data_IF_607079054387
#
_entry.id   IF_607079054387
#
_cell.length_a   1.000
_cell.length_b   1.000
_cell.length_c   1.000
_cell.angle_alpha   90.00
_cell.angle_beta   90.00
_cell.angle_gamma   90.00
#
_symmetry.space_group_name_H-M   'P 1'
#
loop_
_entity.id
_entity.type
_entity.pdbx_description
1 polymer ?
#
# COMPACT_ATOMS: atom_id res chain seq x y z
N UNK A 1 -63.39 -44.52 -18.05
CA UNK A 1 -62.68 -43.77 -17.21
C UNK A 1 -63.40 -43.22 -15.81
N UNK A 2 -62.35 -42.49 -15.12
CA UNK A 2 -62.83 -42.07 -14.04
C UNK A 2 -63.59 -40.81 -13.70
N UNK A 3 -63.57 -39.75 -15.28
CA UNK A 3 -64.36 -38.67 -15.21
C UNK A 3 -66.01 -39.11 -15.19
N UNK A 4 -65.99 -40.05 -16.39
CA UNK A 4 -67.55 -40.65 -16.80
C UNK A 4 -67.97 -41.89 -15.79
N UNK A 5 -67.54 -42.06 -15.27
CA UNK A 5 -68.04 -43.28 -14.28
C UNK A 5 -67.33 -44.43 -14.70
N UNK A 6 -67.24 -45.42 -13.47
CA UNK A 6 -66.56 -46.67 -13.44
C UNK A 6 -67.95 -47.80 -12.77
N UNK A 7 -68.06 -48.19 -13.61
CA UNK A 7 -69.47 -49.28 -12.70
C UNK A 7 -68.75 -50.23 -11.79
N UNK A 8 -68.54 -50.77 -10.93
CA UNK A 8 -68.24 -51.55 -9.76
C UNK A 8 -69.53 -52.48 -9.54
N UNK A 9 -69.51 -53.62 -9.69
CA UNK A 9 -70.36 -54.77 -9.07
C UNK A 9 -69.76 -54.89 -7.83
N UNK A 10 -70.86 -54.73 -6.50
CA UNK A 10 -70.52 -55.45 -5.19
C UNK A 10 -71.54 -56.50 -4.56
N UNK A 11 -71.07 -57.57 -4.79
CA UNK A 11 -71.55 -58.65 -4.30
C UNK A 11 -72.19 -58.30 -2.77
N UNK A 12 -73.03 -59.41 -2.71
CA UNK A 12 -73.73 -59.43 -1.02
C UNK A 12 -72.71 -59.64 -0.30
N UNK A 13 -73.14 -59.07 1.05
CA UNK A 13 -71.45 -59.91 2.10
C UNK A 13 -70.37 -59.41 1.75
N UNK A 14 -70.35 -58.36 0.43
CA UNK A 14 -68.52 -58.36 0.00
C UNK A 14 -68.08 -56.60 0.51
N UNK A 15 -66.86 -56.69 0.28
CA UNK A 15 -66.21 -55.07 -0.26
C UNK A 15 -65.26 -54.75 -0.93
N UNK A 16 -65.50 -54.03 -1.73
CA UNK A 16 -65.03 -53.79 -3.07
C UNK A 16 -63.73 -52.27 -3.00
N UNK A 17 -62.92 -52.43 -3.48
CA UNK A 17 -61.90 -51.08 -3.59
C UNK A 17 -62.09 -50.42 -5.10
N UNK A 18 -62.05 -49.30 -5.11
CA UNK A 18 -61.54 -48.63 -6.80
C UNK A 18 -60.45 -47.20 -6.09
N UNK A 19 -59.07 -47.83 -6.77
CA UNK A 19 -57.74 -46.95 -6.01
C UNK A 19 -57.54 -46.49 -7.99
N UNK A 20 -57.23 -44.86 -7.40
CA UNK A 20 -56.31 -44.38 -8.14
C UNK A 20 -55.21 -43.59 -8.01
N UNK A 21 -54.52 -43.16 -8.78
CA UNK A 21 -53.16 -42.29 -8.33
C UNK A 21 -53.06 -40.99 -9.13
N UNK A 22 -52.78 -39.96 -8.22
CA UNK A 22 -52.38 -38.64 -9.20
C UNK A 22 -51.17 -38.13 -8.95
N UNK A 23 -50.74 -37.33 -9.87
CA UNK A 23 -49.14 -36.81 -10.04
C UNK A 23 -49.94 -35.28 -9.30
N UNK A 24 -49.29 -34.87 -8.19
CA UNK A 24 -49.08 -33.13 -7.72
C UNK A 24 -48.37 -32.18 -8.56
N UNK A 25 -49.40 -31.29 -9.45
CA UNK A 25 -48.80 -30.68 -10.05
C UNK A 25 -47.99 -29.31 -9.38
N UNK A 26 -47.15 -28.82 -9.92
CA UNK A 26 -46.26 -27.76 -9.78
C UNK A 26 -47.22 -26.24 -9.20
N UNK A 27 -46.98 -25.80 -8.34
CA UNK A 27 -47.85 -24.64 -7.38
C UNK A 27 -47.54 -23.47 -8.31
N UNK A 28 -48.09 -22.25 -8.42
CA UNK A 28 -47.81 -21.16 -9.71
C UNK A 28 -46.64 -20.65 -8.83
N UNK A 29 -46.42 -19.54 -9.76
CA UNK A 29 -44.67 -18.38 -9.44
C UNK A 29 -45.20 -18.04 -7.90
N UNK A 30 -44.42 -17.82 -7.21
CA UNK A 30 -44.84 -17.04 -5.81
C UNK A 30 -45.62 -17.81 -4.99
N UNK A 31 -46.17 -18.77 -5.22
CA UNK A 31 -47.07 -19.93 -4.09
C UNK A 31 -46.13 -20.94 -3.99
N UNK A 32 -46.13 -20.90 -2.64
CA UNK A 32 -45.28 -22.00 -1.81
C UNK A 32 -46.29 -22.81 -0.72
N UNK A 33 -47.41 -22.90 -0.60
CA UNK A 33 -48.44 -23.41 -0.43
C UNK A 33 -49.68 -23.75 -1.07
N UNK A 34 -50.28 -25.04 -0.50
CA UNK A 34 -51.60 -24.94 -1.64
C UNK A 34 -52.67 -25.92 -1.10
N UNK A 35 -53.71 -26.61 -1.24
CA UNK A 35 -54.57 -27.41 -1.15
C UNK A 35 -55.29 -28.25 -2.03
N UNK A 36 -54.61 -29.39 -1.75
CA UNK A 36 -55.86 -30.55 -3.07
C UNK A 36 -56.88 -30.92 -1.96
N UNK A 37 -57.93 -30.92 -2.93
CA UNK A 37 -58.97 -31.39 -2.19
C UNK A 37 -60.02 -32.58 -3.34
N UNK A 38 -60.52 -33.72 -3.10
CA UNK A 38 -61.01 -34.72 -3.86
C UNK A 38 -62.27 -35.15 -2.88
N UNK A 39 -63.20 -35.39 -3.87
CA UNK A 39 -64.54 -35.96 -3.25
C UNK A 39 -64.84 -36.44 -4.67
N UNK A 40 -65.60 -37.87 -4.45
CA UNK A 40 -65.80 -38.43 -4.95
C UNK A 40 -67.69 -39.11 -4.84
N UNK A 41 -67.97 -39.22 -6.22
CA UNK A 41 -69.29 -39.71 -5.88
C UNK A 41 -69.75 -40.68 -6.07
N UNK A 42 -70.75 -41.88 -5.63
CA UNK A 42 -71.27 -43.06 -5.81
C UNK A 42 -73.04 -42.98 -5.67
N UNK A 43 -73.56 -43.25 -7.12
CA UNK A 43 -75.07 -42.73 -7.42
C UNK A 43 -75.33 -41.32 -6.93
N UNK A 44 -74.58 -40.52 -7.18
CA UNK A 44 -74.68 -39.12 -7.31
C UNK A 44 -74.86 -38.80 -5.70
N UNK A 45 -74.28 -39.38 -4.89
CA UNK A 45 -73.83 -39.27 -3.27
C UNK A 45 -72.84 -38.77 -2.78
N UNK A 46 -72.17 -37.68 -2.92
CA UNK A 46 -70.80 -37.52 -2.42
C UNK A 46 -70.12 -37.85 -1.14
N UNK A 47 -69.05 -38.46 -1.27
CA UNK A 47 -67.76 -39.05 -0.04
C UNK A 47 -67.24 -37.95 0.45
N UNK A 48 -66.93 -38.28 1.68
CA UNK A 48 -66.22 -37.49 2.41
C UNK A 48 -65.16 -36.62 1.57
N UNK A 49 -64.61 -35.68 2.13
CA UNK A 49 -63.55 -34.47 1.34
C UNK A 49 -62.25 -34.93 1.76
N UNK A 50 -61.61 -35.46 1.05
CA UNK A 50 -60.07 -35.74 1.59
C UNK A 50 -59.15 -34.64 0.92
N UNK A 51 -58.10 -33.86 2.24
CA UNK A 51 -57.76 -32.61 1.70
C UNK A 51 -56.05 -32.86 1.98
N UNK A 52 -55.05 -32.42 0.92
CA UNK A 52 -53.74 -32.93 0.97
C UNK A 52 -53.31 -31.17 1.06
N UNK A 53 -52.38 -31.29 1.79
CA UNK A 53 -51.38 -29.68 1.80
C UNK A 53 -50.39 -29.86 1.07
N UNK A 54 -50.04 -28.85 -0.08
CA UNK A 54 -49.00 -28.92 -0.64
C UNK A 54 -47.97 -27.53 -0.58
N UNK A 55 -46.63 -28.47 -0.06
CA UNK A 55 -45.68 -27.24 0.60
C UNK A 55 -44.93 -27.74 -0.27
N UNK A 56 -43.95 -26.06 -0.50
CA UNK A 56 -42.93 -25.92 -1.72
C UNK A 56 -42.30 -25.06 -0.39
N UNK A 57 -40.51 -25.61 -0.77
CA UNK A 57 -39.20 -24.86 -0.22
C UNK A 57 -39.33 -23.47 -1.08
N UNK A 58 -38.49 -22.35 -0.79
CA UNK A 58 -38.44 -21.24 -1.35
C UNK A 58 -36.80 -21.03 -0.66
N UNK A 59 -35.90 -21.20 -1.05
CA UNK A 59 -34.25 -21.30 -0.92
C UNK A 59 -33.66 -19.98 -1.32
N UNK A 60 -33.58 -19.03 -0.95
CA UNK A 60 -32.72 -17.74 -1.53
C UNK A 60 -31.19 -17.94 -1.05
N UNK A 61 -30.41 -17.35 -1.99
CA UNK A 61 -29.21 -17.21 -1.61
C UNK A 61 -28.70 -15.73 -1.84
N UNK A 62 -27.47 -15.57 -0.46
CA UNK A 62 -26.62 -14.12 -0.41
C UNK A 62 -25.36 -14.68 -0.08
N UNK A 63 -24.74 -13.58 -0.16
CA UNK A 63 -23.27 -13.47 0.47
C UNK A 63 -22.48 -12.28 0.80
N UNK A 64 -21.83 -12.22 1.62
CA UNK A 64 -21.63 -11.17 2.26
C UNK A 64 -20.15 -11.78 2.79
N UNK A 65 -19.24 -10.63 3.60
CA UNK A 65 -18.24 -10.84 4.52
C UNK A 65 -17.88 -10.00 5.06
N UNK A 66 -17.07 -10.23 6.20
CA UNK A 66 -16.39 -8.96 7.26
C UNK A 66 -14.73 -9.24 7.43
N UNK A 67 -14.14 -8.42 6.79
CA UNK A 67 -14.80 -6.95 6.51
C UNK A 67 -15.36 -6.94 5.40
N UNK A 68 -16.68 -5.71 5.33
CA UNK A 68 -17.55 -5.83 4.04
C UNK A 68 -16.54 -5.60 2.57
N UNK A 69 -17.12 -6.31 1.62
CA UNK A 69 -16.61 -6.22 0.21
C UNK A 69 -16.83 -4.31 0.00
N UNK A 70 -15.73 -4.13 -0.82
CA UNK A 70 -15.14 -2.95 -1.30
C UNK A 70 -14.08 -2.41 0.38
N UNK A 71 -13.82 -2.85 1.27
CA UNK A 71 -12.91 -2.44 1.72
C UNK A 71 -11.65 -3.05 1.43
N UNK A 72 -10.21 -2.37 1.68
CA UNK A 72 -8.88 -2.53 1.58
C UNK A 72 -8.50 -3.48 2.37
N UNK A 73 -7.67 -4.26 2.25
CA UNK A 73 -7.56 -5.58 3.13
C UNK A 73 -5.55 -5.33 3.23
N UNK A 74 -5.01 -6.26 3.51
CA UNK A 74 -3.17 -6.18 3.70
C UNK A 74 -3.25 -7.92 3.99
N UNK A 75 -1.89 -8.15 4.31
CA UNK A 75 -1.40 -9.31 4.29
C UNK A 75 -1.93 -9.99 6.18
N UNK A 76 -2.19 -9.03 6.84
CA UNK A 76 -2.59 -9.38 8.48
C UNK A 76 -3.73 -9.50 8.06
N UNK A 77 -4.70 -9.28 7.27
CA UNK A 77 -6.52 -9.42 7.67
C UNK A 77 -6.65 -11.15 7.25
N UNK A 78 -8.11 -11.28 8.00
CA UNK A 78 -8.44 -12.08 7.94
C UNK A 78 -9.75 -11.74 7.00
N UNK A 79 -10.60 -12.61 6.34
CA UNK A 79 -12.10 -12.41 5.67
C UNK A 79 -12.62 -13.70 5.91
N UNK A 80 -13.66 -12.65 6.78
CA UNK A 80 -15.03 -14.00 6.91
C UNK A 80 -15.58 -14.64 5.89
N UNK A 81 -15.71 -14.70 5.07
CA UNK A 81 -17.16 -14.93 4.00
C UNK A 81 -18.48 -15.88 4.62
N UNK A 82 -19.58 -15.30 4.71
CA UNK A 82 -21.13 -15.68 5.31
C UNK A 82 -21.73 -15.65 3.99
N UNK A 83 -22.31 -16.73 3.68
CA UNK A 83 -23.16 -17.42 2.66
C UNK A 83 -24.55 -17.54 3.54
N UNK A 84 -25.51 -17.04 3.37
CA UNK A 84 -27.36 -16.99 4.13
C UNK A 84 -27.61 -17.67 2.92
N UNK A 85 -28.68 -18.57 3.19
CA UNK A 85 -29.14 -19.25 2.92
C UNK A 85 -31.15 -18.99 3.14
N UNK A 86 -31.85 -18.50 2.68
CA UNK A 86 -32.83 -17.92 3.42
C UNK A 86 -34.48 -18.71 2.73
N UNK A 87 -34.78 -19.38 3.72
CA UNK A 87 -36.11 -20.25 3.29
C UNK A 87 -37.58 -19.73 3.84
N UNK A 88 -37.31 -18.35 4.32
CA UNK A 88 -38.28 -17.89 5.48
C UNK A 88 -39.29 -17.91 4.75
N UNK A 89 -39.64 -17.75 3.24
CA UNK A 89 -41.12 -18.00 2.44
C UNK A 89 -41.33 -19.21 2.16
N UNK A 90 -40.37 -20.31 2.21
CA UNK A 90 -40.63 -21.68 2.04
C UNK A 90 -41.67 -22.42 2.98
N UNK A 91 -42.64 -22.75 2.27
CA UNK A 91 -43.41 -23.82 3.43
C UNK A 91 -43.10 -25.33 3.82
N UNK A 92 -41.73 -25.98 2.89
CA UNK A 92 -41.13 -27.23 3.18
C UNK A 92 -39.83 -26.78 3.30
N UNK A 93 -39.35 -27.76 4.01
CA UNK A 93 -37.78 -27.61 3.95
C UNK A 93 -37.24 -28.06 2.93
N UNK A 94 -35.33 -27.99 2.55
CA UNK A 94 -35.17 -28.01 1.47
C UNK A 94 -33.48 -28.48 1.60
N UNK A 95 -32.83 -29.60 0.70
CA UNK A 95 -31.13 -29.87 0.87
C UNK A 95 -30.98 -29.43 -0.36
N UNK A 96 -30.04 -28.18 0.17
CA UNK A 96 -29.05 -27.12 -1.19
C UNK A 96 -27.86 -27.91 -0.66
N UNK A 97 -26.94 -27.44 -2.31
CA UNK A 97 -25.59 -27.83 -2.67
C UNK A 97 -24.65 -26.92 -2.43
N UNK A 98 -24.37 -26.10 -1.48
CA UNK A 98 -23.27 -24.83 -1.46
C UNK A 98 -22.06 -24.91 -1.81
N UNK A 99 -21.56 -24.35 -2.94
CA UNK A 99 -19.93 -24.46 -3.41
C UNK A 99 -19.51 -22.76 -3.14
N UNK A 100 -18.18 -23.05 -2.94
CA UNK A 100 -17.42 -21.87 -2.91
C UNK A 100 -15.90 -22.34 -3.06
N UNK A 101 -15.63 -21.57 -3.76
CA UNK A 101 -13.72 -21.49 -3.63
C UNK A 101 -13.04 -20.77 -2.95
N UNK A 102 -11.97 -21.31 -2.13
CA UNK A 102 -10.97 -20.03 -1.30
C UNK A 102 -10.24 -19.16 -2.68
N UNK A 103 -10.42 -17.99 -2.60
CA UNK A 103 -9.99 -16.69 -3.60
C UNK A 103 -8.89 -16.75 -3.79
N UNK A 104 -8.58 -16.75 -4.86
CA UNK A 104 -6.69 -16.17 -5.55
C UNK A 104 -6.23 -15.60 -4.50
N UNK A 105 -5.09 -15.74 -3.69
CA UNK A 105 -4.13 -14.68 -2.94
C UNK A 105 -4.71 -15.09 -1.47
N UNK A 106 -5.43 -15.96 -1.27
CA UNK A 106 -6.11 -16.13 0.77
C UNK A 106 -5.36 -17.70 0.85
N UNK A 107 -5.70 -17.88 2.09
CA UNK A 107 -5.26 -19.25 2.50
C UNK A 107 -6.55 -19.50 3.43
N UNK A 108 -7.36 -20.61 3.06
CA UNK A 108 -8.27 -21.01 4.13
C UNK A 108 -7.69 -21.31 5.63
N UNK A 109 -8.31 -20.70 6.77
CA UNK A 109 -7.66 -20.82 8.37
C UNK A 109 -8.80 -22.30 8.41
N UNK A 110 -7.46 -22.95 8.91
CA UNK A 110 -8.05 -24.54 9.18
C UNK A 110 -8.96 -24.44 9.95
N UNK A 111 -10.17 -25.38 10.23
CA UNK A 111 -11.18 -25.64 10.57
C UNK A 111 -12.78 -24.58 10.98
N UNK A 112 -12.57 -23.34 10.40
CA UNK A 112 -12.99 -22.54 10.52
C UNK A 112 -14.52 -22.32 9.84
N UNK A 113 -14.93 -23.43 8.54
CA UNK A 113 -15.80 -23.89 7.92
C UNK A 113 -17.23 -24.63 9.24
N UNK A 114 -17.90 -23.23 8.96
CA UNK A 114 -19.01 -23.61 9.52
C UNK A 114 -20.23 -24.13 9.32
N UNK A 115 -21.57 -24.45 9.38
CA UNK A 115 -22.66 -24.74 9.20
C UNK A 115 -23.74 -24.14 10.11
N UNK A 116 -24.51 -22.92 9.94
CA UNK A 116 -24.91 -22.52 11.13
C UNK A 116 -23.52 -21.76 12.05
N UNK A 117 -23.46 -22.39 13.46
CA UNK A 117 -22.81 -22.10 14.72
C UNK A 117 -21.83 -23.30 14.73
N UNK A 118 -22.37 -24.81 13.87
CA UNK A 118 -21.43 -25.50 14.08
C UNK A 118 -20.33 -25.64 13.33
N UNK A 119 -19.04 -25.92 13.49
CA UNK A 119 -17.93 -26.26 12.80
C UNK A 119 -18.16 -27.98 12.23
N UNK A 120 -17.72 -27.97 10.94
CA UNK A 120 -18.22 -28.95 9.84
C UNK A 120 -16.77 -29.93 9.99
N UNK A 121 -15.86 -29.58 10.03
CA UNK A 121 -14.27 -29.85 9.54
C UNK A 121 -14.26 -29.86 8.27
N UNK A 122 -14.71 -29.56 7.43
CA UNK A 122 -14.94 -29.85 6.09
C UNK A 122 -13.25 -29.20 5.50
N UNK A 123 -12.90 -29.52 4.79
CA UNK A 123 -11.57 -28.59 3.79
C UNK A 123 -12.14 -27.71 2.62
N UNK A 124 -10.90 -27.11 2.32
CA UNK A 124 -11.52 -26.27 0.88
C UNK A 124 -11.54 -26.96 -0.30
N UNK A 125 -10.97 -28.00 -0.27
CA UNK A 125 -12.10 -29.14 -1.40
C UNK A 125 -13.51 -29.57 -1.25
N UNK A 126 -13.63 -29.77 0.15
CA UNK A 126 -15.07 -30.14 -0.09
C UNK A 126 -16.01 -29.03 -0.29
N UNK A 127 -15.38 -27.95 0.16
CA UNK A 127 -16.13 -26.76 -0.53
C UNK A 127 -16.69 -26.14 -1.10
N UNK A 128 -15.30 -25.94 -2.23
CA UNK A 128 -15.20 -26.56 -3.46
C UNK A 128 -16.45 -27.06 -4.15
N UNK A 129 -16.23 -28.24 -3.75
CA UNK A 129 -16.98 -29.69 -4.46
C UNK A 129 -18.23 -29.63 -4.62
N UNK A 130 -18.89 -29.37 -2.91
CA UNK A 130 -20.36 -28.65 -2.72
C UNK A 130 -20.42 -29.34 -1.36
N UNK A 131 -20.62 -28.70 -0.38
CA UNK A 131 -21.82 -28.90 1.03
C UNK A 131 -23.08 -28.94 0.74
N UNK A 132 -23.55 -30.43 1.17
CA UNK A 132 -24.88 -30.30 1.45
C UNK A 132 -25.69 -29.77 2.95
N UNK A 133 -26.53 -28.47 2.82
CA UNK A 133 -27.27 -27.81 4.23
C UNK A 133 -28.54 -28.32 4.00
N UNK A 134 -29.25 -29.06 4.75
CA UNK A 134 -30.54 -29.08 4.98
C UNK A 134 -31.21 -27.90 5.68
N UNK A 135 -31.77 -26.93 5.33
CA UNK A 135 -32.87 -25.93 5.72
C UNK A 135 -34.66 -26.55 5.80
N UNK A 136 -34.86 -25.98 7.60
CA UNK A 136 -36.33 -25.92 7.65
C UNK A 136 -37.32 -25.45 6.70
N UNK A 137 -38.60 -25.32 6.76
CA UNK A 137 -39.39 -24.56 6.46
C UNK A 137 -39.49 -23.45 7.19
N UNK A 138 -39.59 -21.76 6.63
CA UNK A 138 -39.53 -20.71 7.79
C UNK A 138 -38.31 -20.25 7.88
N UNK A 139 -36.97 -21.44 7.97
CA UNK A 139 -35.53 -20.80 8.40
C UNK A 139 -35.05 -20.10 7.76
N UNK A 140 -33.43 -19.19 8.21
CA UNK A 140 -32.67 -18.97 7.72
C UNK A 140 -31.43 -19.58 8.01
N UNK A 141 -29.96 -20.20 7.34
CA UNK A 141 -28.90 -20.95 7.84
C UNK A 141 -27.70 -20.20 7.33
N UNK A 142 -26.89 -20.19 7.46
CA UNK A 142 -25.64 -19.96 7.04
C UNK A 142 -24.47 -20.83 7.03
N UNK A 143 -23.78 -20.82 5.75
CA UNK A 143 -22.30 -21.51 5.90
C UNK A 143 -20.94 -20.14 5.40
N UNK A 144 -20.58 -20.08 6.32
CA UNK A 144 -19.44 -19.72 7.15
C UNK A 144 -17.83 -20.10 7.01
N UNK A 145 -17.07 -19.59 6.58
CA UNK A 145 -15.41 -19.81 6.52
C UNK A 145 -14.65 -18.74 6.52
N UNK A 146 -13.29 -18.53 6.73
CA UNK A 146 -12.51 -17.46 7.40
C UNK A 146 -11.13 -17.89 6.21
N UNK A 147 -10.38 -17.11 5.77
CA UNK A 147 -9.66 -16.93 4.59
C UNK A 147 -8.87 -16.08 5.68
N UNK A 148 -7.10 -16.32 5.46
CA UNK A 148 -6.21 -15.21 5.38
C UNK A 148 -5.32 -14.79 4.05
N UNK A 149 -5.39 -13.29 4.32
CA UNK A 149 -4.89 -13.06 2.87
C UNK A 149 -3.03 -13.06 2.95
N UNK A 150 -2.71 -13.12 1.93
CA UNK A 150 -1.54 -13.39 1.55
C UNK A 150 -0.79 -11.86 0.94
N UNK A 151 0.57 -12.14 1.12
CA UNK A 151 1.05 -11.01 0.23
C UNK A 151 1.02 -11.18 -1.32
N UNK A 152 0.53 -9.78 -1.88
CA UNK A 152 -0.15 -9.70 -2.99
C UNK A 152 0.87 -8.48 -3.30
N UNK A 153 0.44 -7.96 -5.29
CA UNK A 153 0.50 -7.07 -5.76
C UNK A 153 0.17 -5.80 -5.28
N UNK A 154 0.00 -4.56 -5.18
CA UNK A 154 -0.51 -3.38 -4.92
C UNK A 154 -2.31 -3.78 -5.64
N UNK A 155 -2.89 -3.39 -4.87
CA UNK A 155 -4.34 -3.37 -6.00
C UNK A 155 -4.71 -4.48 -6.25
N UNK A 156 -4.10 -5.61 -6.30
CA UNK A 156 -4.61 -6.84 -6.09
C UNK A 156 -6.22 -7.03 -5.81
N UNK A 157 -7.78 -7.99 -6.78
CA UNK A 157 -8.36 -8.05 -6.34
C UNK A 157 -8.44 -9.46 -5.92
N UNK A 158 -9.25 -9.42 -4.58
CA UNK A 158 -9.83 -10.76 -3.60
C UNK A 158 -11.11 -10.88 -4.40
N UNK A 159 -11.90 -11.81 -5.30
CA UNK A 159 -12.74 -11.45 -5.58
C UNK A 159 -13.84 -12.92 -5.48
N UNK A 160 -14.42 -13.27 -4.49
CA UNK A 160 -15.18 -14.56 -3.91
C UNK A 160 -16.87 -14.46 -4.25
N UNK A 161 -17.20 -15.64 -5.28
CA UNK A 161 -18.56 -16.22 -5.41
C UNK A 161 -18.56 -17.13 -5.23
N UNK A 162 -20.21 -17.64 -4.46
CA UNK A 162 -20.44 -18.85 -4.33
C UNK A 162 -21.22 -19.37 -5.16
N UNK A 163 -21.74 -20.51 -5.28
CA UNK A 163 -23.02 -21.00 -5.59
C UNK A 163 -23.93 -21.98 -4.61
N UNK A 164 -25.39 -21.88 -5.02
CA UNK A 164 -26.36 -23.20 -4.48
C UNK A 164 -27.02 -23.47 -5.73
N UNK A 165 -27.16 -24.73 -5.57
CA UNK A 165 -27.40 -25.10 -6.47
C UNK A 165 -27.29 -24.98 -7.69
N UNK A 166 -26.47 -24.44 -8.21
CA UNK A 166 -25.70 -23.90 -9.54
C UNK A 166 -26.03 -22.52 -10.01
N UNK A 167 -26.68 -21.89 -8.91
CA UNK A 167 -26.90 -20.37 -9.07
C UNK A 167 -26.10 -19.73 -8.22
N UNK A 168 -25.21 -18.44 -8.75
CA UNK A 168 -24.39 -17.31 -8.38
C UNK A 168 -24.96 -16.76 -7.18
N UNK A 169 -23.72 -16.69 -6.34
CA UNK A 169 -24.49 -15.41 -5.40
C UNK A 169 -23.65 -13.81 -6.14
N UNK A 170 -24.33 -12.68 -5.64
CA UNK A 170 -23.59 -11.79 -6.41
C UNK A 170 -21.89 -11.85 -5.39
N UNK A 171 -20.81 -11.60 -6.59
CA UNK A 171 -19.22 -11.29 -5.87
C UNK A 171 -19.14 -10.44 -4.76
N UNK A 172 -18.55 -10.82 -3.78
CA UNK A 172 -17.84 -9.84 -2.57
C UNK A 172 -16.29 -9.69 -3.12
N UNK A 173 -15.94 -8.53 -3.09
CA UNK A 173 -14.65 -7.92 -3.79
C UNK A 173 -13.69 -7.03 -3.15
N UNK A 174 -12.42 -7.55 -2.31
CA UNK A 174 -11.66 -6.84 -1.97
C UNK A 174 -10.74 -6.23 -2.71
N UNK A 175 -9.83 -5.15 -1.97
CA UNK A 175 -8.54 -4.56 -2.60
C UNK A 175 -7.74 -4.98 -2.01
N UNK A 176 -6.34 -5.64 -2.33
CA UNK A 176 -5.08 -5.92 -1.42
C UNK A 176 -4.45 -4.56 -1.35
N UNK A 177 -3.97 -4.07 -0.46
CA UNK A 177 -2.73 -2.77 -0.57
C UNK A 177 -1.99 -3.09 0.18
N UNK A 178 -0.49 -2.83 -0.09
CA UNK A 178 0.88 -2.39 0.75
C UNK A 178 1.34 -1.23 0.12
N UNK A 179 2.32 -1.02 1.31
CA UNK A 179 3.11 0.08 0.61
C UNK A 179 4.33 -0.24 0.22
N UNK A 180 4.58 0.50 -0.66
CA UNK A 180 5.38 0.90 -1.77
C UNK A 180 6.28 1.94 -2.00
N UNK A 181 7.76 1.25 -0.81
CA UNK A 181 8.53 2.71 0.10
C UNK A 181 10.33 2.93 -1.69
N UNK A 182 10.18 3.35 -1.86
CA UNK A 182 11.54 3.61 -2.88
C UNK A 182 12.12 5.44 -2.02
N UNK A 183 13.21 5.56 -2.49
CA UNK A 183 14.18 6.56 -1.46
C UNK A 183 15.30 7.05 -2.51
N UNK A 184 15.45 8.51 -2.83
CA UNK A 184 16.53 9.17 -3.67
C UNK A 184 17.33 10.00 -2.71
N UNK A 185 18.49 10.33 -3.41
CA UNK A 185 19.47 11.14 -2.44
C UNK A 185 19.42 12.14 -3.37
N UNK A 186 19.75 13.57 -3.08
CA UNK A 186 20.38 14.48 -3.73
C UNK A 186 21.04 15.80 -3.05
N UNK A 187 21.69 16.08 -3.77
CA UNK A 187 22.50 17.21 -2.96
C UNK A 187 22.31 18.55 -4.23
N UNK A 188 22.35 19.88 -3.17
CA UNK A 188 23.14 21.17 -4.44
C UNK A 188 24.22 21.73 -3.32
N UNK A 189 25.13 22.35 -3.96
CA UNK A 189 25.99 23.22 -3.15
C UNK A 189 25.81 24.86 -2.90
N UNK A 190 26.26 25.24 -1.99
CA UNK A 190 25.74 26.59 -2.21
C UNK A 190 26.02 28.09 -3.44
N UNK A 191 27.32 27.70 -3.85
CA UNK A 191 28.04 28.30 -5.03
C UNK A 191 27.46 27.92 -6.69
N UNK A 192 26.30 27.20 -6.86
CA UNK A 192 26.23 26.31 -7.67
C UNK A 192 26.79 25.23 -8.32
N UNK A 193 27.93 25.07 -7.98
CA UNK A 193 29.02 24.79 -8.77
C UNK A 193 28.93 22.76 -8.66
N UNK A 194 29.81 21.92 -9.18
CA UNK A 194 30.12 20.86 -8.97
C UNK A 194 31.00 20.75 -7.63
N UNK A 195 31.65 21.33 -7.12
CA UNK A 195 32.75 21.75 -6.13
C UNK A 195 31.72 22.67 -4.87
N UNK A 196 32.47 22.20 -3.82
CA UNK A 196 32.75 23.14 -2.90
C UNK A 196 33.87 23.91 -1.74
N UNK A 197 33.78 24.53 -1.82
CA UNK A 197 35.29 25.43 -0.66
C UNK A 197 35.19 25.17 1.07
N UNK A 198 36.09 25.38 1.68
CA UNK A 198 36.06 25.27 3.02
C UNK A 198 34.92 26.33 3.49
N UNK A 199 34.03 26.55 4.17
CA UNK A 199 33.12 26.86 4.99
C UNK A 199 31.63 27.24 4.02
N UNK A 200 31.67 26.97 2.89
CA UNK A 200 30.48 26.71 2.07
C UNK A 200 29.70 25.28 2.84
N UNK A 201 28.16 25.51 2.17
CA UNK A 201 27.18 24.81 2.39
C UNK A 201 26.81 23.87 1.50
N UNK A 202 26.00 22.77 1.86
CA UNK A 202 25.54 21.75 1.04
C UNK A 202 24.37 21.23 2.07
N UNK A 203 23.43 21.23 1.01
CA UNK A 203 22.01 21.01 1.34
C UNK A 203 21.55 19.59 0.78
N UNK A 204 21.59 18.76 1.05
CA UNK A 204 21.51 17.33 0.92
C UNK A 204 19.40 17.51 1.16
N UNK A 205 18.79 16.72 0.07
CA UNK A 205 17.64 16.46 0.16
C UNK A 205 17.62 14.63 -0.37
N UNK A 206 16.28 14.20 0.67
CA UNK A 206 16.10 12.71 0.75
C UNK A 206 14.75 12.91 0.28
N UNK A 207 14.50 12.10 -0.68
CA UNK A 207 12.94 11.76 -1.23
C UNK A 207 12.65 10.51 -0.87
N UNK A 208 11.51 10.54 0.43
CA UNK A 208 10.94 9.40 0.22
C UNK A 208 9.62 9.06 -0.08
N UNK A 209 9.07 7.80 -1.42
CA UNK A 209 8.19 7.66 -1.80
C UNK A 209 7.68 6.39 -1.54
N UNK A 210 5.77 7.06 -1.74
CA UNK A 210 5.05 5.81 -1.79
C UNK A 210 4.22 5.26 -2.77
N UNK A 211 4.76 4.45 -3.61
CA UNK A 211 3.92 4.57 -4.79
C UNK A 211 2.43 3.06 -4.57
N UNK A 212 2.58 2.88 -3.18
CA UNK A 212 1.61 2.00 -2.58
C UNK A 212 0.70 2.37 -1.53
N UNK A 213 -1.15 1.56 -2.17
CA UNK A 213 -2.28 2.00 -1.09
C UNK A 213 -2.26 1.76 -0.26
N UNK A 214 -1.09 1.50 0.71
CA UNK A 214 -0.99 2.03 2.21
C UNK A 214 -0.23 2.57 2.65
N UNK A 215 -0.48 3.95 4.03
CA UNK A 215 0.26 4.31 4.70
C UNK A 215 1.69 3.55 5.43
N UNK A 216 2.47 4.41 5.49
CA UNK A 216 3.39 3.81 5.90
C UNK A 216 4.28 4.65 6.78
N UNK A 217 5.36 4.37 8.30
CA UNK A 217 6.02 5.09 8.61
C UNK A 217 7.24 4.53 8.25
N UNK A 218 8.09 5.15 7.71
CA UNK A 218 9.93 4.54 7.49
C UNK A 218 10.61 5.52 8.41
N UNK A 219 11.86 4.79 8.30
CA UNK A 219 12.87 5.21 9.32
C UNK A 219 13.79 5.26 7.91
N UNK A 220 14.12 7.07 8.43
CA UNK A 220 15.36 7.54 7.54
C UNK A 220 16.75 8.08 8.56
N UNK A 221 17.26 7.71 7.92
CA UNK A 221 18.86 7.66 8.66
C UNK A 221 20.16 7.95 7.77
N UNK A 222 20.76 9.16 8.30
CA UNK A 222 21.36 9.82 7.19
C UNK A 222 22.82 10.25 8.35
N UNK A 223 23.94 9.90 8.33
CA UNK A 223 25.11 9.97 8.90
C UNK A 223 25.89 11.36 8.21
N UNK A 224 25.97 12.08 9.29
CA UNK A 224 26.68 13.43 8.94
C UNK A 224 28.45 13.29 8.40
N UNK A 225 28.22 13.69 6.86
CA UNK A 225 29.90 13.13 6.11
C UNK A 225 30.56 13.65 6.61
N UNK A 226 31.96 12.93 6.89
CA UNK A 226 33.30 13.47 7.13
C UNK A 226 34.01 14.17 6.35
N UNK A 227 34.18 15.54 7.65
CA UNK A 227 34.91 16.66 6.75
C UNK A 227 33.73 17.90 6.50
N UNK A 228 32.22 17.60 7.11
CA UNK A 228 31.52 18.43 7.55
C UNK A 228 30.70 18.40 9.05
N UNK A 229 30.32 19.77 8.65
CA UNK A 229 29.16 20.11 10.42
C UNK A 229 27.65 20.35 10.47
N UNK A 230 26.93 19.24 11.24
CA UNK A 230 25.69 19.72 10.52
C UNK A 230 25.35 21.48 11.23
N UNK A 231 24.60 22.24 10.03
CA UNK A 231 24.39 23.29 10.64
C UNK A 231 23.03 22.89 11.56
N UNK A 232 23.32 23.48 12.60
CA UNK A 232 22.05 23.46 13.64
C UNK A 232 20.89 23.91 13.33
N UNK A 233 19.64 23.36 13.57
CA UNK A 233 17.71 23.11 13.12
C UNK A 233 17.88 23.38 11.57
N UNK A 234 18.70 22.54 11.11
CA UNK A 234 18.60 22.62 9.53
C UNK A 234 17.79 21.36 8.85
N UNK A 235 17.70 20.19 9.65
CA UNK A 235 16.80 19.28 9.51
C UNK A 235 15.40 19.47 9.47
N UNK A 236 14.54 18.96 8.45
CA UNK A 236 13.71 19.55 7.96
C UNK A 236 12.52 18.31 7.38
N UNK A 237 11.32 18.34 7.67
CA UNK A 237 10.19 17.53 6.63
C UNK A 237 9.65 18.63 6.20
N UNK A 238 9.42 18.07 4.87
CA UNK A 238 8.58 19.12 3.51
C UNK A 238 8.81 20.61 4.32
N UNK A 239 9.74 20.62 4.61
CA UNK A 239 10.24 22.35 5.31
C UNK A 239 9.69 22.76 6.46
N UNK A 240 9.35 21.79 6.84
CA UNK A 240 8.89 21.98 8.44
C UNK A 240 10.40 21.29 9.46
N UNK A 241 11.14 22.33 10.52
CA UNK A 241 11.95 22.10 11.38
C UNK A 241 11.52 20.68 12.46
N UNK A 242 12.50 19.56 12.97
CA UNK A 242 12.35 18.19 13.22
C UNK A 242 12.43 19.00 14.35
N UNK A 243 11.30 18.86 15.59
CA UNK A 243 12.00 18.95 17.07
C UNK A 243 12.39 17.59 18.10
N UNK A 244 12.10 16.27 17.23
CA UNK A 244 12.34 15.15 17.90
C UNK A 244 13.23 14.24 17.13
N UNK A 245 14.08 13.49 17.27
CA UNK A 245 14.93 12.86 16.93
C UNK A 245 16.58 13.17 16.36
N UNK A 246 17.17 12.41 15.92
CA UNK A 246 18.49 12.67 15.63
C UNK A 246 18.66 11.97 14.05
N UNK A 247 19.05 12.44 12.99
CA UNK A 247 19.09 12.30 11.65
C UNK A 247 20.00 10.76 11.59
N UNK A 248 21.32 10.98 12.47
CA UNK A 248 22.22 9.53 12.80
C UNK A 248 21.40 8.20 13.13
N UNK A 249 20.53 8.59 13.95
CA UNK A 249 19.85 7.38 14.97
C UNK A 249 18.43 6.87 14.24
N UNK A 250 18.45 8.05 13.21
CA UNK A 250 16.63 7.81 12.69
C UNK A 250 15.90 8.80 13.07
N UNK A 251 15.40 9.34 11.89
CA UNK A 251 13.86 10.19 11.76
C UNK A 251 12.44 9.27 10.90
N UNK A 252 11.64 9.06 12.04
CA UNK A 252 10.38 8.75 11.50
C UNK A 252 9.39 9.49 10.62
N UNK A 253 9.03 9.24 9.14
CA UNK A 253 8.62 10.08 8.13
C UNK A 253 7.29 9.45 7.62
N UNK A 254 6.06 9.08 8.38
CA UNK A 254 4.87 9.09 7.78
C UNK A 254 4.62 9.67 6.30
N UNK A 255 4.55 8.02 5.25
CA UNK A 255 4.32 8.89 4.12
C UNK A 255 3.17 8.36 3.48
N UNK A 256 1.90 8.89 2.92
CA UNK A 256 0.79 8.61 2.88
C UNK A 256 0.80 7.47 1.12
N UNK A 257 -0.68 7.32 0.80
CA UNK A 257 -0.44 6.08 -0.28
C UNK A 257 -0.16 7.27 -1.19
N UNK A 258 0.38 6.94 -2.41
CA UNK A 258 0.58 7.84 -3.41
C UNK A 258 1.26 9.24 -3.54
N UNK A 259 2.13 9.44 -2.28
CA UNK A 259 2.51 10.49 -2.34
C UNK A 259 3.86 10.30 -1.86
N UNK A 260 4.78 11.48 -1.58
CA UNK A 260 6.20 11.40 -1.01
C UNK A 260 6.43 12.43 -0.46
N UNK A 261 7.57 12.51 0.37
CA UNK A 261 8.28 12.87 1.47
C UNK A 261 9.63 13.92 1.23
N UNK A 262 9.87 14.85 1.87
CA UNK A 262 11.48 14.88 1.56
C UNK A 262 11.86 15.64 2.74
N UNK A 263 13.28 14.65 3.16
CA UNK A 263 13.98 14.92 4.32
C UNK A 263 14.81 16.42 3.88
N UNK A 264 15.20 17.19 4.55
CA UNK A 264 16.52 18.41 3.73
C UNK A 264 17.29 18.59 5.47
N UNK A 265 18.62 18.34 5.08
CA UNK A 265 19.40 18.98 5.96
C UNK A 265 20.53 19.86 5.47
N UNK A 266 21.16 20.87 5.86
CA UNK A 266 22.81 21.59 5.62
C UNK A 266 23.53 20.93 6.56
N UNK A 267 24.80 20.95 5.80
CA UNK A 267 26.53 20.75 6.46
C UNK A 267 27.17 21.95 5.88
N UNK A 268 28.06 22.27 7.03
CA UNK A 268 29.18 23.11 6.79
C UNK A 268 30.27 22.52 6.32
N UNK A 269 31.12 22.68 5.07
CA UNK A 269 32.37 21.96 5.21
C UNK A 269 33.36 22.74 5.84
N UNK A 270 34.19 22.34 6.04
CA UNK A 270 34.81 21.56 7.45
C UNK A 270 36.53 22.35 7.10
N UNK A 271 37.47 22.88 7.43
CA UNK A 271 38.71 22.93 7.33
C UNK A 271 39.24 22.10 6.62
N UNK A 272 40.03 22.24 5.44
CA UNK A 272 41.16 21.20 4.12
C UNK A 272 42.63 21.42 5.37
N UNK A 273 43.12 20.30 6.04
CA UNK A 273 44.40 19.77 6.65
C UNK A 273 45.10 19.32 5.84
N UNK A 274 46.37 20.11 5.56
CA UNK A 274 47.33 19.16 4.73
C UNK A 274 47.04 18.50 3.04
N UNK A 275 45.79 19.08 2.96
CA UNK A 275 45.17 18.81 1.35
C UNK A 275 44.53 19.91 0.34
N UNK A 276 44.66 20.39 -0.59
CA UNK A 276 44.31 21.22 -1.30
C UNK A 276 42.75 20.49 -1.93
N UNK A 277 43.02 19.42 -1.95
CA UNK A 277 41.48 18.26 -2.40
C UNK A 277 40.98 17.33 -1.26
N UNK A 278 39.49 17.10 -1.01
CA UNK A 278 38.91 16.44 -0.70
C UNK A 278 37.71 15.64 -1.11
N UNK A 279 37.45 14.29 -1.50
CA UNK A 279 35.98 14.29 -1.57
C UNK A 279 35.21 13.76 -0.13
N UNK A 280 33.70 14.26 -0.07
CA UNK A 280 33.03 13.81 0.67
C UNK A 280 31.97 13.35 0.43
N UNK A 281 31.98 11.95 0.59
CA UNK A 281 30.65 10.88 0.63
C UNK A 281 29.52 11.03 1.20
N UNK A 282 28.10 10.74 0.99
CA UNK A 282 27.15 10.74 1.63
C UNK A 282 26.47 9.69 0.91
N UNK A 283 25.78 8.70 1.85
CA UNK A 283 24.56 8.24 1.98
C UNK A 283 23.48 8.01 2.71
N UNK A 284 21.92 7.80 2.28
CA UNK A 284 21.19 7.73 2.94
C UNK A 284 20.46 6.07 2.88
N UNK A 285 19.92 5.66 4.49
CA UNK A 285 19.32 4.33 4.23
C UNK A 285 17.79 4.63 4.65
N UNK A 286 17.19 4.34 4.07
CA UNK A 286 15.69 4.28 4.19
C UNK A 286 14.87 2.64 4.74
N UNK A 287 14.53 2.79 5.89
CA UNK A 287 14.04 1.44 6.21
C UNK A 287 15.21 0.36 5.61
N UNK A 288 16.00 0.54 6.00
CA UNK A 288 17.21 -0.65 5.84
C UNK A 288 17.70 -0.82 4.28
N UNK A 289 16.90 0.38 3.63
CA UNK A 289 17.77 0.25 1.76
C UNK A 289 18.47 1.25 1.62
N UNK A 290 19.66 0.95 1.57
CA UNK A 290 20.50 2.44 1.28
C UNK A 290 20.19 3.06 -0.54
N UNK A 291 19.97 4.46 -0.32
CA UNK A 291 20.32 5.05 -1.54
C UNK A 291 21.39 5.24 -2.36
N UNK A 292 21.38 5.74 -3.01
CA UNK A 292 22.41 6.05 -4.57
C UNK A 292 23.28 6.82 -3.39
N UNK A 293 25.02 6.57 -3.35
CA UNK A 293 25.91 7.30 -2.99
C UNK A 293 26.45 8.56 -3.81
N UNK A 294 26.22 10.14 -2.93
CA UNK A 294 26.59 11.07 -3.79
C UNK A 294 28.16 11.62 -3.07
N UNK A 295 28.38 12.11 -4.04
CA UNK A 295 30.15 12.83 -3.93
C UNK A 295 29.97 13.91 -4.66
N UNK A 296 30.94 14.77 -3.39
CA UNK A 296 31.09 15.96 -3.84
C UNK A 296 32.59 16.09 -3.42
N UNK A 297 33.62 17.26 -4.07
CA UNK A 297 35.07 17.54 -4.21
C UNK A 297 34.60 19.06 -3.67
N UNK A 298 35.81 18.82 -2.70
CA UNK A 298 36.35 20.07 -2.14
C UNK A 298 37.45 20.96 -2.32
N UNK A 299 37.32 21.64 -2.81
CA UNK A 299 38.72 22.31 -3.46
C UNK A 299 39.20 23.74 -2.59
N UNK A 300 39.99 23.96 -2.71
CA UNK A 300 40.94 25.01 -1.46
C UNK A 300 41.70 26.02 -2.48
N UNK A 301 41.61 27.08 -2.49
CA UNK A 301 42.70 27.86 -3.00
C UNK A 301 44.31 27.99 -2.47
N UNK A 302 44.74 27.85 -3.13
CA UNK A 302 46.59 28.02 -2.28
C UNK A 302 47.27 29.50 -3.42
N UNK A 303 46.83 30.66 -2.67
CA UNK A 303 47.57 31.77 -3.10
C UNK A 303 48.94 31.96 -2.33
N UNK A 304 49.63 31.99 -3.27
CA UNK A 304 51.01 32.34 -2.43
C UNK A 304 51.60 34.18 -3.66
N UNK A 305 51.90 34.72 -2.35
CA UNK A 305 52.17 35.73 -2.37
C UNK A 305 54.15 36.02 -2.89
N UNK A 306 54.10 36.79 -3.90
CA UNK A 306 55.97 37.72 -3.18
C UNK A 306 55.93 39.08 -3.63
N UNK A 307 56.18 39.81 -3.12
CA UNK A 307 56.68 41.57 -3.29
C UNK A 307 58.10 41.75 -4.30
N UNK A 308 58.61 42.39 -4.71
CA UNK A 308 60.13 42.40 -6.04
C UNK A 308 59.58 44.26 -6.12
N UNK A 309 61.03 45.04 -6.31
CA UNK A 309 61.13 46.50 -6.78
C UNK A 309 61.88 45.95 -8.14
N UNK A 310 61.93 47.07 -8.50
CA UNK A 310 62.88 47.37 -9.91
C UNK A 310 63.19 49.00 -9.80
N UNK A 311 64.32 49.57 -9.04
CA UNK A 311 65.16 48.84 -8.86
C UNK A 311 65.50 47.86 -8.08
N UNK A 312 66.28 46.88 -7.92
CA UNK A 312 66.15 45.21 -6.95
C UNK A 312 66.39 46.37 -5.84
N UNK A 313 65.86 45.25 -4.51
CA UNK A 313 66.06 45.81 -2.93
C UNK A 313 67.40 45.97 -2.72
N UNK A 314 68.21 46.63 -2.06
CA UNK A 314 69.26 46.91 -1.70
C UNK A 314 70.04 47.91 -2.83
N UNK A 315 69.29 48.17 -3.87
CA UNK A 315 70.74 48.91 -4.83
C UNK A 315 69.69 50.70 -4.63
N UNK A 316 71.48 51.03 -5.09
CA UNK A 316 70.86 52.69 -4.84
C UNK A 316 70.13 53.21 -5.35
N UNK A 317 69.27 54.34 -5.11
CA UNK A 317 68.12 55.16 -5.97
C UNK A 317 68.60 56.48 -5.96
N UNK A 318 68.60 57.57 -6.29
CA UNK A 318 68.75 59.12 -6.47
C UNK A 318 67.59 59.54 -6.81
N UNK A 319 67.38 60.69 -6.24
CA UNK A 319 66.22 62.17 -6.20
C UNK A 319 65.81 61.94 -7.16
N UNK A 320 64.50 61.77 -8.09
CA UNK A 320 63.88 61.66 -8.83
C UNK A 320 63.81 60.32 -9.46
N UNK A 321 64.17 59.22 -9.48
CA UNK A 321 64.20 57.90 -9.32
C UNK A 321 62.71 57.02 -9.74
N UNK A 322 62.40 56.67 -10.43
CA UNK A 322 60.85 55.77 -10.51
C UNK A 322 61.59 54.38 -9.70
N UNK A 323 60.87 54.26 -8.73
CA UNK A 323 60.94 52.34 -8.05
C UNK A 323 59.19 51.92 -8.38
N UNK A 324 59.31 51.17 -8.88
CA UNK A 324 58.53 49.50 -9.41
C UNK A 324 58.22 48.89 -8.41
N UNK A 325 57.19 49.21 -8.07
CA UNK A 325 57.28 47.68 -6.68
C UNK A 325 55.86 46.79 -7.24
N UNK A 326 56.33 45.12 -7.69
CA UNK A 326 55.90 44.26 -8.25
C UNK A 326 55.21 43.34 -7.40
N UNK A 327 54.05 43.13 -6.70
CA UNK A 327 53.12 42.20 -5.46
C UNK A 327 52.50 41.20 -6.82
N UNK A 328 53.48 40.00 -6.73
CA UNK A 328 52.56 38.80 -7.77
C UNK A 328 51.83 37.69 -6.79
N UNK A 329 50.44 37.62 -7.47
CA UNK A 329 49.47 36.82 -6.66
C UNK A 329 49.87 35.26 -7.24
N UNK A 330 49.81 34.11 -6.72
CA UNK A 330 49.93 33.19 -7.63
C UNK A 330 49.07 31.99 -7.28
N UNK A 331 48.48 31.29 -7.66
CA UNK A 331 47.18 30.03 -7.46
C UNK A 331 47.17 29.22 -8.37
N UNK A 332 48.88 29.32 -8.59
CA UNK A 332 48.80 27.67 -9.94
C UNK A 332 49.03 26.67 -8.99
N UNK A 333 48.87 26.23 -7.61
CA UNK A 333 49.10 25.13 -7.28
C UNK A 333 47.77 25.02 -6.24
N UNK A 334 46.50 25.58 -6.02
CA UNK A 334 45.81 26.09 -5.76
C UNK A 334 44.51 25.72 -6.54
N UNK A 335 43.48 25.00 -6.27
CA UNK A 335 42.08 23.95 -6.18
C UNK A 335 40.87 24.56 -6.92
N UNK A 336 41.02 25.80 -6.29
CA UNK A 336 39.78 26.74 -6.41
C UNK A 336 40.09 28.06 -6.94
N UNK A 337 39.30 29.00 -7.21
CA UNK A 337 39.72 30.38 -7.22
C UNK A 337 39.77 31.37 -5.64
N UNK A 338 40.34 32.26 -5.95
CA UNK A 338 40.16 33.03 -4.49
C UNK A 338 40.03 34.71 -5.25
N UNK A 339 39.19 35.24 -4.01
CA UNK A 339 39.48 36.76 -4.39
C UNK A 339 39.85 37.25 -3.19
N UNK A 340 41.29 37.88 -3.44
CA UNK A 340 42.64 38.51 -2.56
C UNK A 340 42.32 39.95 -2.45
N UNK A 341 42.26 40.65 -1.39
CA UNK A 341 42.56 41.87 -1.05
C UNK A 341 44.27 42.37 -0.74
N UNK A 342 44.38 43.05 -1.75
CA UNK A 342 45.86 44.04 -1.77
C UNK A 342 45.66 45.03 -1.07
N UNK A 343 46.66 45.10 -0.39
CA UNK A 343 46.96 46.59 0.28
C UNK A 343 48.26 46.77 0.63
N UNK A 344 48.73 47.81 0.27
CA UNK A 344 50.01 48.29 -0.17
C UNK A 344 50.53 49.88 0.18
N UNK A 345 51.12 50.41 1.65
CA UNK A 345 51.62 51.90 1.83
C UNK A 345 52.85 52.58 0.97
N UNK A 346 52.43 53.80 0.45
CA UNK A 346 53.24 54.69 0.05
C UNK A 346 54.81 54.72 0.74
N UNK A 347 55.81 54.31 0.68
CA UNK A 347 56.99 54.45 1.42
C UNK A 347 57.22 55.53 1.89
N UNK A 348 58.01 55.97 3.19
CA UNK A 348 58.39 57.28 3.52
C UNK A 348 59.19 57.77 2.65
N UNK A 349 59.48 59.35 2.07
CA UNK A 349 60.26 59.61 1.35
C UNK A 349 60.02 59.68 -0.21
N UNK A 350 58.92 58.96 -0.53
CA UNK A 350 58.51 58.59 -2.20
C UNK A 350 57.44 59.19 -2.21
N UNK A 351 56.60 59.59 -3.54
CA UNK A 351 55.34 60.29 -3.78
C UNK A 351 55.01 59.10 -4.30
N UNK A 352 53.87 58.92 -4.74
CA UNK A 352 52.69 57.94 -5.60
C UNK A 352 52.68 58.78 -7.13
N UNK A 353 53.02 57.64 -8.15
CA UNK A 353 52.79 57.95 -9.65
C UNK A 353 51.19 57.64 -9.71
N UNK A 354 50.49 58.60 -10.32
CA UNK A 354 49.24 58.20 -10.63
C UNK A 354 49.10 58.23 -11.64
N UNK A 355 47.94 56.89 -11.85
CA UNK A 355 47.89 55.79 -12.63
C UNK A 355 48.71 54.61 -13.15
N UNK A 356 49.62 54.63 -11.99
CA UNK A 356 50.54 53.54 -12.58
C UNK A 356 50.47 52.02 -11.64
N UNK A 357 49.45 51.86 -11.16
CA UNK A 357 48.73 50.80 -10.25
C UNK A 357 47.89 49.96 -12.12
N UNK A 358 48.67 48.73 -12.11
CA UNK A 358 48.06 48.16 -13.43
C UNK A 358 47.40 46.48 -12.87
#
# INVERSE_FOLDING_TARGET
DLENGITVNVPAYSEETLSFEVTVNALPSNTFEGTIRNTAQVDGTPTETETEEVKKPNVEASKTASPAGGTKVTTDNEITYTITLDNTKGTAPSTVTVKDSVPAGTILVPGSIKVGEEATGNTAEELASGIKVTIGAGERKTVEFKVSVNNQEDKTQIENIATVDGKETEPVIHTYVKPIITGTKEQTTENGLDYVVEGEKITYTITVKNDGGLAKDVTVIDNIPEGTTLVPNSVKIDGREITEGDLSSGITVNVQPYTSKKVTFEVTVNELEGTLTKGISNQADIDGEPTEEIETTVKKPDVQISKTSNPASGENVKVGDIITYTIALDNRTGTAPDTVTVKDSIPAGTTFVDGSIK
#
